data_IF_099314954279
#
_entry.id   IF_099314954279
#
_cell.length_a   1.000
_cell.length_b   1.000
_cell.length_c   1.000
_cell.angle_alpha   90.00
_cell.angle_beta   90.00
_cell.angle_gamma   90.00
#
_symmetry.space_group_name_H-M   'P 1'
#
loop_
_entity.id
_entity.type
_entity.pdbx_description
1 polymer ?
2 non-polymer ?
3 non-polymer ?
4 non-polymer ?
5 water ?
#
# COMPACT_ATOMS: atom_id res chain seq x y z
N UNK A 4 -1.28 22.66 -19.55
CA UNK A 4 -1.12 21.24 -19.96
C UNK A 4 -1.43 20.34 -18.77
N UNK A 5 -1.81 19.06 -19.01
CA UNK A 5 -1.91 18.09 -17.93
C UNK A 5 -0.57 18.03 -17.20
N UNK A 6 -0.61 17.88 -15.88
CA UNK A 6 0.58 17.98 -15.05
C UNK A 6 1.70 17.08 -15.58
N UNK A 7 1.34 15.85 -15.96
CA UNK A 7 2.33 14.86 -16.36
C UNK A 7 3.04 15.21 -17.66
N UNK A 8 2.49 16.16 -18.45
CA UNK A 8 3.10 16.54 -19.71
C UNK A 8 3.83 17.87 -19.61
N UNK A 9 3.86 18.49 -18.42
CA UNK A 9 4.50 19.78 -18.28
C UNK A 9 6.00 19.65 -18.37
N UNK A 10 6.63 20.73 -18.80
CA UNK A 10 8.08 20.82 -18.87
C UNK A 10 8.52 22.04 -18.07
N UNK A 11 9.24 21.81 -16.97
CA UNK A 11 9.72 22.93 -16.18
C UNK A 11 10.92 23.56 -16.88
N UNK A 12 10.98 24.89 -16.79
CA UNK A 12 12.04 25.70 -17.36
C UNK A 12 12.25 26.89 -16.43
N UNK A 13 13.20 27.75 -16.77
CA UNK A 13 13.38 28.98 -16.01
C UNK A 13 12.09 29.80 -16.01
N UNK A 14 11.34 29.80 -17.12
CA UNK A 14 10.13 30.60 -17.25
C UNK A 14 8.94 29.98 -16.50
N UNK A 15 9.00 28.66 -16.26
CA UNK A 15 7.91 27.91 -15.67
C UNK A 15 8.54 26.83 -14.80
N UNK A 16 8.87 27.18 -13.56
CA UNK A 16 9.86 26.42 -12.84
C UNK A 16 9.21 25.21 -12.18
N UNK A 17 10.01 24.44 -11.46
CA UNK A 17 9.54 23.18 -10.90
C UNK A 17 8.41 23.43 -9.92
N UNK A 18 8.51 24.49 -9.11
CA UNK A 18 7.46 24.83 -8.18
C UNK A 18 6.17 25.20 -8.92
N UNK A 19 6.31 26.01 -9.97
CA UNK A 19 5.15 26.46 -10.72
C UNK A 19 4.47 25.28 -11.42
N UNK A 20 5.27 24.37 -11.97
CA UNK A 20 4.73 23.26 -12.75
C UNK A 20 4.25 22.10 -11.87
N UNK A 21 4.98 21.83 -10.78
CA UNK A 21 4.84 20.57 -10.09
C UNK A 21 4.66 20.74 -8.58
N UNK A 22 4.55 21.99 -8.12
CA UNK A 22 4.30 22.24 -6.71
C UNK A 22 5.58 22.27 -5.89
N UNK A 23 5.47 22.84 -4.69
CA UNK A 23 6.58 22.88 -3.75
C UNK A 23 7.04 21.45 -3.47
N UNK A 24 8.36 21.29 -3.31
CA UNK A 24 8.93 20.02 -2.91
C UNK A 24 8.48 19.73 -1.48
N UNK A 25 8.17 18.47 -1.18
CA UNK A 25 7.82 18.10 0.17
C UNK A 25 7.69 16.60 0.34
N UNK A 26 7.27 16.18 1.55
CA UNK A 26 7.16 14.78 1.90
C UNK A 26 5.83 14.10 1.61
N UNK A 27 4.84 14.88 1.18
CA UNK A 27 3.48 14.38 1.08
C UNK A 27 3.37 13.47 -0.12
N UNK A 28 2.31 12.67 -0.12
CA UNK A 28 2.16 11.56 -1.04
C UNK A 28 2.20 12.02 -2.50
N UNK A 29 1.57 13.15 -2.83
CA UNK A 29 1.51 13.59 -4.22
C UNK A 29 2.36 14.84 -4.40
N UNK A 30 3.32 15.05 -3.49
CA UNK A 30 4.36 16.03 -3.69
C UNK A 30 5.59 15.32 -4.24
N UNK A 31 6.31 16.05 -5.07
CA UNK A 31 7.63 15.60 -5.46
C UNK A 31 8.64 15.95 -4.37
N UNK A 32 9.71 15.17 -4.29
CA UNK A 32 10.76 15.42 -3.31
C UNK A 32 12.11 15.73 -3.97
N UNK A 33 12.16 15.85 -5.29
CA UNK A 33 13.43 15.89 -5.99
C UNK A 33 13.74 17.31 -6.45
N UNK A 34 14.95 17.74 -6.10
CA UNK A 34 15.52 18.94 -6.66
C UNK A 34 16.02 19.89 -5.60
N UNK A 35 17.27 20.33 -5.78
CA UNK A 35 17.80 21.41 -4.96
C UNK A 35 17.29 22.74 -5.51
N UNK A 36 17.73 23.85 -4.90
CA UNK A 36 17.16 25.14 -5.26
C UNK A 36 17.48 25.49 -6.70
N UNK A 37 18.66 25.11 -7.18
CA UNK A 37 19.06 25.45 -8.53
C UNK A 37 18.20 24.70 -9.55
N UNK A 38 18.00 23.38 -9.33
CA UNK A 38 17.16 22.64 -10.27
C UNK A 38 15.71 23.13 -10.20
N UNK A 39 15.23 23.44 -8.99
CA UNK A 39 13.87 23.93 -8.88
C UNK A 39 13.66 25.19 -9.71
N UNK A 40 14.63 26.11 -9.68
CA UNK A 40 14.53 27.39 -10.34
C UNK A 40 14.64 27.24 -11.86
N UNK A 41 15.36 26.20 -12.32
CA UNK A 41 15.74 26.11 -13.72
C UNK A 41 15.04 24.99 -14.49
N UNK A 42 14.57 23.94 -13.82
CA UNK A 42 13.97 22.82 -14.52
C UNK A 42 14.90 22.23 -15.57
N UNK A 43 14.38 22.06 -16.78
CA UNK A 43 15.15 21.46 -17.87
C UNK A 43 16.26 22.38 -18.37
N UNK A 44 16.32 23.63 -17.89
CA UNK A 44 17.42 24.53 -18.20
C UNK A 44 18.62 24.30 -17.26
N UNK A 45 18.44 23.47 -16.23
CA UNK A 45 19.53 23.11 -15.32
C UNK A 45 20.70 22.51 -16.09
N UNK A 46 21.92 22.91 -15.71
CA UNK A 46 23.13 22.51 -16.41
C UNK A 46 23.30 21.00 -16.50
N UNK A 47 22.92 20.28 -15.46
CA UNK A 47 23.08 18.82 -15.45
C UNK A 47 21.75 18.12 -15.73
N UNK A 48 20.79 18.81 -16.34
CA UNK A 48 19.52 18.18 -16.59
C UNK A 48 19.70 16.90 -17.42
N UNK A 49 20.52 16.85 -18.49
CA UNK A 49 20.63 15.62 -19.27
C UNK A 49 21.06 14.41 -18.45
N UNK A 50 21.87 14.62 -17.43
CA UNK A 50 22.39 13.54 -16.62
C UNK A 50 21.32 13.04 -15.64
N UNK A 51 20.28 13.85 -15.41
CA UNK A 51 19.11 13.43 -14.65
C UNK A 51 18.13 12.73 -15.60
N UNK A 52 17.86 13.36 -16.73
CA UNK A 52 16.85 12.87 -17.66
C UNK A 52 17.20 11.49 -18.20
N UNK A 53 18.48 11.09 -18.18
CA UNK A 53 18.86 9.78 -18.67
C UNK A 53 18.19 8.68 -17.86
N UNK A 54 17.70 9.00 -16.67
CA UNK A 54 17.02 8.01 -15.83
C UNK A 54 15.51 8.05 -16.00
N UNK A 55 14.97 9.08 -16.64
CA UNK A 55 13.53 9.15 -16.80
C UNK A 55 13.07 8.14 -17.84
N UNK A 56 11.94 7.47 -17.61
CA UNK A 56 11.48 6.46 -18.56
C UNK A 56 10.77 7.02 -19.78
N UNK A 57 10.96 6.34 -20.92
CA UNK A 57 10.10 6.52 -22.08
C UNK A 57 8.68 6.19 -21.67
N UNK A 58 7.70 6.60 -22.48
CA UNK A 58 6.32 6.25 -22.19
C UNK A 58 6.15 4.73 -22.15
N UNK A 59 6.76 4.04 -23.10
CA UNK A 59 6.71 2.59 -23.16
C UNK A 59 7.30 1.98 -21.89
N UNK A 60 8.45 2.49 -21.46
CA UNK A 60 9.10 1.94 -20.28
C UNK A 60 8.32 2.31 -19.01
N UNK A 61 7.71 3.49 -18.98
CA UNK A 61 6.93 3.87 -17.82
C UNK A 61 5.82 2.85 -17.60
N UNK A 62 5.10 2.50 -18.67
CA UNK A 62 4.02 1.53 -18.56
C UNK A 62 4.52 0.08 -18.56
N UNK A 63 5.76 -0.16 -19.00
CA UNK A 63 6.31 -1.49 -19.06
C UNK A 63 6.99 -1.92 -17.77
N UNK A 64 7.68 -0.98 -17.11
CA UNK A 64 8.49 -1.30 -15.95
C UNK A 64 7.72 -1.14 -14.64
N UNK A 65 6.74 -0.23 -14.64
CA UNK A 65 6.11 0.21 -13.41
C UNK A 65 5.04 -0.76 -12.92
N UNK A 66 4.76 -0.70 -11.62
CA UNK A 66 3.52 -1.24 -11.11
C UNK A 66 2.50 -0.12 -11.18
N UNK A 67 1.45 -0.35 -11.98
CA UNK A 67 0.42 0.64 -12.25
C UNK A 67 -0.82 0.25 -11.46
N UNK A 68 -1.49 1.24 -10.90
CA UNK A 68 -2.79 1.02 -10.28
C UNK A 68 -3.69 2.21 -10.50
N UNK A 69 -4.93 2.03 -10.08
CA UNK A 69 -5.93 3.07 -10.17
C UNK A 69 -6.62 3.17 -8.80
N UNK A 70 -6.69 4.40 -8.28
CA UNK A 70 -7.29 4.63 -6.98
C UNK A 70 -8.36 5.69 -7.12
N UNK A 71 -9.54 5.37 -6.59
CA UNK A 71 -10.60 6.34 -6.41
C UNK A 71 -10.48 6.91 -5.01
N UNK A 72 -10.39 8.23 -4.95
CA UNK A 72 -10.18 8.93 -3.70
C UNK A 72 -11.22 10.03 -3.66
N UNK A 73 -11.36 10.75 -2.52
CA UNK A 73 -12.31 11.84 -2.46
C UNK A 73 -12.19 12.86 -3.59
N UNK A 74 -10.98 13.09 -4.11
CA UNK A 74 -10.78 14.15 -5.09
C UNK A 74 -10.97 13.64 -6.51
N UNK A 75 -10.93 12.33 -6.74
CA UNK A 75 -11.08 11.83 -8.08
C UNK A 75 -10.39 10.48 -8.26
N UNK A 76 -10.06 10.17 -9.51
CA UNK A 76 -9.43 8.92 -9.87
C UNK A 76 -8.00 9.22 -10.25
N UNK A 77 -7.09 8.46 -9.64
CA UNK A 77 -5.66 8.65 -9.81
C UNK A 77 -5.01 7.38 -10.34
N UNK A 78 -4.15 7.55 -11.34
CA UNK A 78 -3.27 6.48 -11.81
C UNK A 78 -2.01 6.48 -10.96
N UNK A 79 -1.78 5.39 -10.24
CA UNK A 79 -0.59 5.29 -9.40
C UNK A 79 0.49 4.56 -10.17
N UNK A 80 1.74 4.87 -9.82
CA UNK A 80 2.87 4.19 -10.44
C UNK A 80 3.99 4.06 -9.42
N UNK A 81 4.72 2.95 -9.50
CA UNK A 81 5.90 2.77 -8.68
C UNK A 81 6.84 1.83 -9.41
N UNK A 82 8.14 1.98 -9.17
CA UNK A 82 9.09 1.08 -9.77
C UNK A 82 10.51 1.41 -9.35
N UNK A 83 11.44 0.75 -10.00
CA UNK A 83 12.85 0.95 -9.71
C UNK A 83 13.62 0.80 -11.02
N UNK A 84 14.61 1.67 -11.18
CA UNK A 84 15.45 1.71 -12.36
C UNK A 84 16.89 1.51 -11.92
N UNK A 85 17.53 0.48 -12.50
CA UNK A 85 18.88 0.15 -12.10
C UNK A 85 19.88 1.07 -12.78
N UNK A 86 20.79 1.62 -11.98
CA UNK A 86 21.93 2.35 -12.51
C UNK A 86 22.92 1.35 -13.08
N UNK A 87 23.65 1.77 -14.11
CA UNK A 87 24.68 0.92 -14.68
C UNK A 87 26.00 1.22 -13.97
N UNK A 88 26.40 0.35 -13.06
CA UNK A 88 27.61 0.58 -12.26
C UNK A 88 28.88 0.45 -13.11
N UNK A 89 28.74 -0.07 -14.34
CA UNK A 89 29.85 -0.18 -15.29
C UNK A 89 30.02 1.10 -16.11
N UNK A 90 29.02 1.98 -16.07
CA UNK A 90 29.07 3.29 -16.69
C UNK A 90 30.19 4.09 -16.02
N UNK A 91 31.16 4.64 -16.79
CA UNK A 91 32.23 5.43 -16.20
C UNK A 91 31.72 6.59 -15.36
N UNK A 92 30.49 7.05 -15.68
CA UNK A 92 29.92 8.20 -15.00
C UNK A 92 29.11 7.78 -13.77
N UNK A 93 29.14 6.50 -13.38
CA UNK A 93 28.32 6.02 -12.28
C UNK A 93 28.50 6.84 -11.00
N UNK A 94 29.76 7.06 -10.59
CA UNK A 94 30.00 7.74 -9.32
C UNK A 94 29.46 9.17 -9.37
N UNK A 95 29.58 9.82 -10.52
CA UNK A 95 29.06 11.18 -10.71
C UNK A 95 27.53 11.16 -10.66
N UNK A 96 26.92 10.11 -11.20
CA UNK A 96 25.46 10.00 -11.18
C UNK A 96 24.96 9.85 -9.75
N UNK A 97 25.64 9.07 -8.95
CA UNK A 97 25.27 8.89 -7.55
C UNK A 97 25.34 10.24 -6.85
N UNK A 98 26.41 11.00 -7.08
CA UNK A 98 26.57 12.30 -6.43
C UNK A 98 25.42 13.23 -6.86
N UNK A 99 25.13 13.27 -8.16
CA UNK A 99 24.11 14.17 -8.67
C UNK A 99 22.74 13.82 -8.07
N UNK A 100 22.40 12.53 -8.04
CA UNK A 100 21.10 12.14 -7.53
C UNK A 100 21.01 12.44 -6.03
N UNK A 101 22.09 12.18 -5.28
CA UNK A 101 22.13 12.46 -3.85
C UNK A 101 21.97 13.96 -3.57
N UNK A 102 22.44 14.81 -4.50
CA UNK A 102 22.34 16.25 -4.32
C UNK A 102 20.87 16.71 -4.36
N UNK A 103 20.01 16.00 -5.08
CA UNK A 103 18.66 16.46 -5.38
C UNK A 103 17.59 15.72 -4.58
N UNK A 104 17.83 14.47 -4.20
CA UNK A 104 16.83 13.71 -3.48
C UNK A 104 16.64 14.30 -2.08
N UNK A 105 15.42 14.78 -1.78
CA UNK A 105 15.10 15.33 -0.47
C UNK A 105 15.94 16.56 -0.13
N UNK A 106 16.47 17.25 -1.13
CA UNK A 106 17.27 18.45 -0.89
C UNK A 106 16.45 19.49 -0.13
N UNK A 107 15.13 19.53 -0.37
CA UNK A 107 14.26 20.55 0.20
C UNK A 107 14.29 20.53 1.72
N UNK A 108 14.68 19.42 2.34
CA UNK A 108 14.71 19.33 3.79
C UNK A 108 15.71 20.33 4.39
N UNK A 109 16.70 20.77 3.59
CA UNK A 109 17.75 21.64 4.10
C UNK A 109 17.51 23.11 3.73
N UNK A 110 16.42 23.42 3.02
CA UNK A 110 16.29 24.77 2.46
C UNK A 110 16.07 25.76 3.59
N UNK A 111 16.54 27.01 3.46
CA UNK A 111 16.16 28.08 4.37
C UNK A 111 14.63 28.24 4.47
N UNK B 2 19.20 -5.54 -24.69
CA UNK B 2 20.55 -5.10 -24.24
C UNK B 2 20.91 -3.77 -24.89
N UNK B 3 22.06 -3.23 -24.46
CA UNK B 3 22.66 -1.98 -24.93
C UNK B 3 21.84 -0.74 -24.51
N UNK B 4 20.56 -0.62 -24.88
CA UNK B 4 19.81 0.54 -24.42
C UNK B 4 19.41 0.31 -22.96
N UNK B 5 19.64 1.28 -22.04
CA UNK B 5 19.15 1.16 -20.68
C UNK B 5 17.65 0.91 -20.69
N UNK B 6 17.18 0.05 -19.79
CA UNK B 6 15.82 -0.44 -19.77
C UNK B 6 14.83 0.73 -19.87
N UNK B 7 15.07 1.79 -19.08
CA UNK B 7 14.13 2.89 -18.98
C UNK B 7 13.99 3.68 -20.28
N UNK B 8 14.93 3.53 -21.23
CA UNK B 8 14.86 4.26 -22.49
C UNK B 8 14.37 3.38 -23.64
N UNK B 9 14.07 2.11 -23.36
CA UNK B 9 13.61 1.22 -24.41
C UNK B 9 12.19 1.58 -24.80
N UNK B 10 11.87 1.23 -26.04
CA UNK B 10 10.55 1.43 -26.62
C UNK B 10 10.10 0.07 -27.13
N UNK B 11 9.01 -0.46 -26.58
CA UNK B 11 8.49 -1.73 -27.07
C UNK B 11 7.73 -1.51 -28.37
N UNK B 12 7.92 -2.45 -29.30
CA UNK B 12 7.19 -2.50 -30.55
C UNK B 12 6.92 -3.96 -30.86
N UNK B 13 6.29 -4.24 -32.00
CA UNK B 13 6.00 -5.62 -32.34
C UNK B 13 7.27 -6.46 -32.41
N UNK B 14 8.37 -5.88 -32.92
CA UNK B 14 9.60 -6.63 -33.11
C UNK B 14 10.40 -6.78 -31.82
N UNK B 15 10.10 -5.96 -30.81
CA UNK B 15 10.77 -6.00 -29.53
C UNK B 15 9.74 -5.60 -28.48
N UNK B 16 8.98 -6.58 -28.02
CA UNK B 16 7.69 -6.31 -27.40
C UNK B 16 7.85 -6.08 -25.90
N UNK B 17 6.72 -5.94 -25.20
CA UNK B 17 6.78 -5.53 -23.80
C UNK B 17 7.52 -6.57 -22.97
N UNK B 18 7.27 -7.86 -23.24
CA UNK B 18 7.97 -8.91 -22.54
C UNK B 18 9.47 -8.85 -22.81
N UNK B 19 9.83 -8.66 -24.09
CA UNK B 19 11.23 -8.68 -24.46
C UNK B 19 11.96 -7.49 -23.84
N UNK B 20 11.32 -6.31 -23.84
CA UNK B 20 11.96 -5.10 -23.37
C UNK B 20 11.95 -4.98 -21.86
N UNK B 21 10.84 -5.41 -21.23
CA UNK B 21 10.59 -5.05 -19.84
C UNK B 21 10.25 -6.25 -18.97
N UNK B 22 10.32 -7.45 -19.52
CA UNK B 22 10.11 -8.65 -18.72
C UNK B 22 8.64 -9.06 -18.70
N UNK B 23 8.41 -10.34 -18.36
CA UNK B 23 7.06 -10.87 -18.25
C UNK B 23 6.30 -10.07 -17.19
N UNK B 24 5.02 -9.81 -17.44
CA UNK B 24 4.14 -9.21 -16.45
C UNK B 24 3.99 -10.16 -15.28
N UNK B 25 3.82 -9.60 -14.08
CA UNK B 25 3.54 -10.43 -12.93
C UNK B 25 3.30 -9.60 -11.68
N UNK B 26 3.17 -10.29 -10.53
CA UNK B 26 2.76 -9.65 -9.28
C UNK B 26 3.88 -9.08 -8.40
N UNK B 27 5.14 -9.37 -8.75
CA UNK B 27 6.22 -9.09 -7.81
C UNK B 27 6.55 -7.60 -7.80
N UNK B 28 7.21 -7.17 -6.72
CA UNK B 28 7.23 -5.77 -6.33
C UNK B 28 7.79 -4.83 -7.40
N UNK B 29 8.86 -5.21 -8.10
CA UNK B 29 9.42 -4.28 -9.07
C UNK B 29 9.23 -4.83 -10.48
N UNK B 30 8.28 -5.76 -10.61
CA UNK B 30 7.93 -6.39 -11.87
C UNK B 30 6.72 -5.67 -12.45
N UNK B 31 6.70 -5.41 -13.76
CA UNK B 31 5.59 -4.68 -14.34
C UNK B 31 4.31 -5.50 -14.34
N UNK B 32 3.17 -4.83 -14.15
CA UNK B 32 1.89 -5.52 -14.10
C UNK B 32 0.96 -5.04 -15.19
N UNK B 33 1.41 -4.19 -16.11
CA UNK B 33 0.51 -3.53 -17.03
C UNK B 33 0.63 -4.14 -18.43
N UNK B 34 -0.54 -4.52 -18.94
CA UNK B 34 -0.68 -4.90 -20.33
C UNK B 34 -1.45 -6.21 -20.50
N UNK B 35 -2.46 -6.16 -21.37
CA UNK B 35 -3.14 -7.37 -21.80
C UNK B 35 -2.31 -8.00 -22.94
N UNK B 36 -2.79 -9.12 -23.49
CA UNK B 36 -1.96 -9.82 -24.47
C UNK B 36 -1.70 -8.98 -25.71
N UNK B 37 -2.69 -8.19 -26.12
CA UNK B 37 -2.53 -7.38 -27.32
C UNK B 37 -1.45 -6.31 -27.12
N UNK B 38 -1.52 -5.59 -25.99
CA UNK B 38 -0.53 -4.57 -25.73
C UNK B 38 0.84 -5.19 -25.53
N UNK B 39 0.90 -6.32 -24.83
CA UNK B 39 2.19 -6.96 -24.61
C UNK B 39 2.86 -7.26 -25.93
N UNK B 40 2.11 -7.78 -26.90
CA UNK B 40 2.68 -8.21 -28.17
C UNK B 40 3.02 -7.01 -29.05
N UNK B 41 2.34 -5.88 -28.87
CA UNK B 41 2.45 -4.78 -29.82
C UNK B 41 3.25 -3.58 -29.29
N UNK B 42 3.27 -3.39 -27.97
CA UNK B 42 3.96 -2.23 -27.42
C UNK B 42 3.38 -0.94 -27.99
N UNK B 43 4.25 -0.03 -28.45
CA UNK B 43 3.82 1.26 -28.95
C UNK B 43 3.15 1.14 -30.31
N UNK B 44 3.15 -0.06 -30.93
CA UNK B 44 2.39 -0.30 -32.14
C UNK B 44 0.93 -0.58 -31.84
N UNK B 45 0.57 -0.77 -30.57
CA UNK B 45 -0.81 -0.95 -30.14
C UNK B 45 -1.64 0.21 -30.66
N UNK B 46 -2.81 -0.07 -31.25
CA UNK B 46 -3.50 0.98 -31.98
C UNK B 46 -4.10 2.01 -31.01
N UNK B 47 -4.29 1.67 -29.73
CA UNK B 47 -4.76 2.65 -28.76
C UNK B 47 -3.63 3.15 -27.87
N UNK B 48 -2.38 2.95 -28.29
CA UNK B 48 -1.25 3.39 -27.48
C UNK B 48 -1.34 4.87 -27.14
N UNK B 49 -1.73 5.79 -28.05
CA UNK B 49 -1.76 7.21 -27.69
C UNK B 49 -2.63 7.50 -26.48
N UNK B 50 -3.71 6.75 -26.30
CA UNK B 50 -4.61 7.00 -25.19
C UNK B 50 -4.05 6.48 -23.86
N UNK B 51 -3.03 5.60 -23.93
CA UNK B 51 -2.27 5.21 -22.75
C UNK B 51 -1.16 6.22 -22.50
N UNK B 52 -0.43 6.55 -23.55
CA UNK B 52 0.77 7.36 -23.43
C UNK B 52 0.43 8.78 -22.94
N UNK B 53 -0.82 9.23 -23.09
CA UNK B 53 -1.20 10.55 -22.60
C UNK B 53 -1.01 10.63 -21.08
N UNK B 54 -0.92 9.50 -20.40
CA UNK B 54 -0.69 9.49 -18.96
C UNK B 54 0.78 9.38 -18.58
N UNK B 55 1.66 9.03 -19.52
CA UNK B 55 3.06 8.86 -19.19
C UNK B 55 3.70 10.22 -18.98
N UNK B 56 4.57 10.37 -17.97
CA UNK B 56 5.17 11.68 -17.70
C UNK B 56 6.33 12.04 -18.61
N UNK B 57 6.45 13.34 -18.93
CA UNK B 57 7.67 13.86 -19.49
C UNK B 57 8.82 13.61 -18.51
N UNK B 58 10.06 13.74 -18.96
CA UNK B 58 11.18 13.55 -18.05
C UNK B 58 11.11 14.56 -16.91
N UNK B 59 10.78 15.82 -17.25
CA UNK B 59 10.64 16.87 -16.26
C UNK B 59 9.56 16.52 -15.24
N UNK B 60 8.40 16.06 -15.73
CA UNK B 60 7.33 15.69 -14.81
C UNK B 60 7.69 14.45 -13.99
N UNK B 61 8.41 13.50 -14.58
CA UNK B 61 8.79 12.32 -13.83
C UNK B 61 9.61 12.73 -12.60
N UNK B 62 10.61 13.59 -12.81
CA UNK B 62 11.42 14.05 -11.70
C UNK B 62 10.78 15.17 -10.89
N UNK B 63 9.75 15.82 -11.41
CA UNK B 63 9.07 16.90 -10.71
C UNK B 63 7.94 16.41 -9.81
N UNK B 64 7.22 15.38 -10.27
CA UNK B 64 6.04 14.90 -9.58
C UNK B 64 6.37 13.78 -8.60
N UNK B 65 7.37 12.96 -8.91
CA UNK B 65 7.54 11.67 -8.25
C UNK B 65 8.27 11.80 -6.93
N UNK B 66 8.06 10.80 -6.07
CA UNK B 66 8.93 10.58 -4.93
C UNK B 66 10.09 9.71 -5.39
N UNK B 67 11.29 10.28 -5.39
CA UNK B 67 12.48 9.62 -5.91
C UNK B 67 13.35 9.18 -4.74
N UNK B 68 13.95 7.99 -4.86
CA UNK B 68 14.84 7.51 -3.84
C UNK B 68 15.93 6.68 -4.49
N UNK B 69 16.85 6.22 -3.66
CA UNK B 69 17.97 5.41 -4.10
C UNK B 69 18.10 4.25 -3.14
N UNK B 70 18.28 3.05 -3.69
CA UNK B 70 18.54 1.86 -2.89
C UNK B 70 19.77 1.16 -3.41
N UNK B 71 20.67 0.80 -2.51
CA UNK B 71 21.85 0.04 -2.85
C UNK B 71 21.67 -1.34 -2.28
N UNK B 72 21.69 -2.36 -3.13
CA UNK B 72 21.35 -3.71 -2.73
C UNK B 72 22.37 -4.65 -3.35
N UNK B 73 22.33 -5.97 -3.06
CA UNK B 73 23.24 -6.89 -3.71
C UNK B 73 23.18 -6.92 -5.23
N UNK B 74 22.06 -6.51 -5.83
CA UNK B 74 21.93 -6.51 -7.28
C UNK B 74 22.44 -5.23 -7.92
N UNK B 75 22.66 -4.18 -7.11
CA UNK B 75 23.16 -2.93 -7.65
C UNK B 75 22.51 -1.73 -6.98
N UNK B 76 22.61 -0.60 -7.67
CA UNK B 76 22.08 0.66 -7.20
C UNK B 76 20.87 1.00 -8.05
N UNK B 77 19.75 1.29 -7.37
CA UNK B 77 18.47 1.44 -8.00
C UNK B 77 17.89 2.81 -7.66
N UNK B 78 17.37 3.50 -8.69
CA UNK B 78 16.57 4.70 -8.48
C UNK B 78 15.12 4.28 -8.34
N UNK B 79 14.53 4.52 -7.18
CA UNK B 79 13.13 4.19 -6.95
C UNK B 79 12.26 5.40 -7.25
N UNK B 80 11.03 5.12 -7.68
CA UNK B 80 10.10 6.20 -7.98
C UNK B 80 8.69 5.76 -7.64
N UNK B 81 7.91 6.68 -7.11
CA UNK B 81 6.50 6.47 -6.87
C UNK B 81 5.78 7.78 -7.11
N UNK B 82 4.53 7.69 -7.57
CA UNK B 82 3.71 8.87 -7.69
C UNK B 82 2.32 8.52 -8.14
N UNK B 83 1.57 9.56 -8.45
CA UNK B 83 0.20 9.40 -8.87
C UNK B 83 -0.17 10.53 -9.79
N UNK B 84 -0.98 10.22 -10.81
CA UNK B 84 -1.40 11.16 -11.82
C UNK B 84 -2.92 11.19 -11.83
N UNK B 85 -3.50 12.37 -11.62
CA UNK B 85 -4.94 12.49 -11.55
C UNK B 85 -5.53 12.50 -12.96
N UNK B 86 -6.55 11.67 -13.18
CA UNK B 86 -7.31 11.70 -14.42
C UNK B 86 -8.23 12.93 -14.37
N UNK B 87 -8.48 13.50 -15.56
CA UNK B 87 -9.29 14.71 -15.66
C UNK B 87 -10.76 14.31 -15.78
N UNK B 88 -11.51 14.41 -14.68
CA UNK B 88 -12.90 13.95 -14.65
C UNK B 88 -13.79 14.85 -15.50
N UNK B 89 -13.29 16.01 -15.95
CA UNK B 89 -14.03 16.91 -16.83
C UNK B 89 -13.86 16.52 -18.31
N UNK B 90 -12.89 15.66 -18.60
CA UNK B 90 -12.73 15.14 -19.95
C UNK B 90 -13.91 14.22 -20.27
N UNK B 91 -14.66 14.45 -21.37
CA UNK B 91 -15.76 13.55 -21.71
C UNK B 91 -15.28 12.12 -21.97
N UNK B 92 -13.98 11.97 -22.23
CA UNK B 92 -13.37 10.66 -22.48
C UNK B 92 -12.92 9.99 -21.17
N UNK B 93 -13.22 10.59 -20.01
CA UNK B 93 -12.78 10.08 -18.72
C UNK B 93 -13.18 8.63 -18.51
N UNK B 94 -14.46 8.28 -18.73
CA UNK B 94 -14.92 6.94 -18.43
C UNK B 94 -14.16 5.93 -19.29
N UNK B 95 -13.90 6.29 -20.55
CA UNK B 95 -13.18 5.44 -21.48
C UNK B 95 -11.73 5.30 -21.03
N UNK B 96 -11.14 6.36 -20.48
CA UNK B 96 -9.77 6.29 -20.02
C UNK B 96 -9.64 5.34 -18.85
N UNK B 97 -10.60 5.41 -17.92
CA UNK B 97 -10.60 4.52 -16.78
C UNK B 97 -10.67 3.08 -17.29
N UNK B 98 -11.57 2.82 -18.23
CA UNK B 98 -11.75 1.49 -18.78
C UNK B 98 -10.47 1.01 -19.45
N UNK B 99 -9.84 1.85 -20.26
CA UNK B 99 -8.67 1.42 -21.00
C UNK B 99 -7.54 1.09 -20.02
N UNK B 100 -7.33 1.93 -19.00
CA UNK B 100 -6.25 1.66 -18.08
C UNK B 100 -6.53 0.38 -17.31
N UNK B 101 -7.77 0.22 -16.85
CA UNK B 101 -8.13 -0.95 -16.07
C UNK B 101 -8.06 -2.23 -16.90
N UNK B 102 -8.25 -2.13 -18.22
CA UNK B 102 -8.15 -3.26 -19.12
C UNK B 102 -6.77 -3.88 -19.08
N UNK B 103 -5.74 -3.07 -18.82
CA UNK B 103 -4.36 -3.52 -18.85
C UNK B 103 -3.78 -3.79 -17.46
N UNK B 104 -4.34 -3.20 -16.41
CA UNK B 104 -3.77 -3.38 -15.09
C UNK B 104 -4.06 -4.81 -14.64
N UNK B 105 -3.00 -5.57 -14.35
CA UNK B 105 -3.11 -6.94 -13.87
C UNK B 105 -3.83 -7.87 -14.85
N UNK B 106 -3.83 -7.53 -16.13
CA UNK B 106 -4.47 -8.39 -17.12
C UNK B 106 -3.79 -9.75 -17.20
N UNK B 107 -2.49 -9.80 -16.90
CA UNK B 107 -1.72 -11.04 -16.99
C UNK B 107 -2.31 -12.15 -16.12
N UNK B 108 -3.10 -11.81 -15.10
CA UNK B 108 -3.68 -12.80 -14.21
C UNK B 108 -4.60 -13.76 -14.96
N UNK B 109 -5.11 -13.35 -16.14
CA UNK B 109 -6.14 -14.10 -16.83
C UNK B 109 -5.57 -15.05 -17.90
N UNK B 110 -4.26 -15.06 -18.10
CA UNK B 110 -3.69 -15.90 -19.15
C UNK B 110 -2.35 -16.43 -18.69
N UNK B 111 -1.85 -17.53 -19.26
CA UNK B 111 -0.50 -18.00 -18.95
C UNK B 111 0.58 -16.94 -19.24
N UNK C 3 -12.26 4.82 -2.15
CA UNK C 3 -12.94 3.54 -2.47
C UNK C 3 -12.23 2.36 -1.81
N UNK C 4 -10.88 2.31 -1.72
CA UNK C 4 -10.29 1.23 -0.95
C UNK C 4 -10.43 1.52 0.55
N UNK C 5 -11.21 0.70 1.29
CA UNK C 5 -11.40 0.96 2.70
C UNK C 5 -10.08 0.85 3.44
N UNK C 6 -9.92 1.70 4.45
CA UNK C 6 -8.70 1.75 5.24
C UNK C 6 -8.26 0.36 5.69
N UNK C 7 -9.20 -0.44 6.17
CA UNK C 7 -8.85 -1.73 6.75
C UNK C 7 -8.30 -2.72 5.73
N UNK C 8 -8.47 -2.45 4.42
CA UNK C 8 -7.95 -3.34 3.41
C UNK C 8 -6.66 -2.83 2.78
N UNK C 9 -6.17 -1.68 3.22
CA UNK C 9 -4.93 -1.14 2.67
C UNK C 9 -3.74 -1.98 3.09
N UNK C 10 -2.70 -1.94 2.26
CA UNK C 10 -1.44 -2.59 2.53
C UNK C 10 -0.34 -1.54 2.41
N UNK C 11 0.39 -1.30 3.50
CA UNK C 11 1.48 -0.35 3.44
C UNK C 11 2.70 -1.00 2.82
N UNK C 12 3.41 -0.20 2.01
CA UNK C 12 4.68 -0.57 1.38
C UNK C 12 5.53 0.69 1.33
N UNK C 13 6.73 0.59 0.74
CA UNK C 13 7.56 1.76 0.55
C UNK C 13 6.84 2.81 -0.31
N UNK C 14 6.04 2.35 -1.27
CA UNK C 14 5.33 3.25 -2.17
C UNK C 14 4.12 3.92 -1.50
N UNK C 15 3.59 3.29 -0.44
CA UNK C 15 2.39 3.74 0.22
C UNK C 15 2.54 3.39 1.69
N UNK C 16 3.15 4.29 2.46
CA UNK C 16 3.72 3.88 3.72
C UNK C 16 2.67 3.89 4.84
N UNK C 17 3.11 3.53 6.05
CA UNK C 17 2.19 3.36 7.16
C UNK C 17 1.52 4.68 7.50
N UNK C 18 2.28 5.78 7.46
CA UNK C 18 1.70 7.10 7.74
C UNK C 18 0.64 7.44 6.68
N UNK C 19 0.96 7.18 5.41
CA UNK C 19 0.07 7.54 4.32
C UNK C 19 -1.20 6.70 4.41
N UNK C 20 -1.05 5.40 4.72
CA UNK C 20 -2.19 4.49 4.72
C UNK C 20 -3.01 4.60 6.01
N UNK C 21 -2.35 4.78 7.16
CA UNK C 21 -2.99 4.55 8.45
C UNK C 21 -2.79 5.71 9.43
N UNK C 22 -2.16 6.80 8.98
CA UNK C 22 -2.01 7.98 9.83
C UNK C 22 -0.76 7.94 10.70
N UNK C 23 -0.37 9.10 11.22
CA UNK C 23 0.72 9.20 12.17
C UNK C 23 0.43 8.35 13.40
N UNK C 24 1.50 7.76 13.93
CA UNK C 24 1.42 7.04 15.19
C UNK C 24 1.15 8.03 16.31
N UNK C 25 0.41 7.58 17.33
CA UNK C 25 0.23 8.41 18.50
C UNK C 25 -0.49 7.68 19.62
N UNK C 26 -0.73 8.40 20.75
CA UNK C 26 -1.34 7.82 21.94
C UNK C 26 -2.85 7.81 21.99
N UNK C 27 -3.53 8.47 21.05
CA UNK C 27 -4.99 8.54 21.07
C UNK C 27 -5.60 7.17 20.76
N UNK C 28 -6.84 7.00 21.23
CA UNK C 28 -7.52 5.71 21.12
C UNK C 28 -7.88 5.45 19.67
N UNK C 29 -7.88 6.50 18.84
CA UNK C 29 -8.21 6.37 17.43
C UNK C 29 -6.95 6.23 16.56
N UNK C 30 -5.78 6.33 17.17
CA UNK C 30 -4.52 6.30 16.43
C UNK C 30 -3.89 4.92 16.58
N UNK C 31 -3.13 4.49 15.57
CA UNK C 31 -2.22 3.38 15.76
C UNK C 31 -0.98 3.80 16.54
N UNK C 32 -0.40 2.88 17.32
CA UNK C 32 0.79 3.18 18.09
C UNK C 32 2.02 2.35 17.67
N UNK C 33 1.89 1.54 16.61
CA UNK C 33 2.89 0.54 16.30
C UNK C 33 3.75 0.97 15.11
N UNK C 34 5.05 0.87 15.32
CA UNK C 34 6.03 0.97 14.25
C UNK C 34 7.10 2.01 14.56
N UNK C 35 8.36 1.61 14.40
CA UNK C 35 9.46 2.54 14.42
C UNK C 35 9.56 3.20 13.04
N UNK C 36 10.56 4.08 12.85
CA UNK C 36 10.62 4.88 11.64
C UNK C 36 10.83 3.98 10.44
N UNK C 37 11.59 2.91 10.57
CA UNK C 37 11.88 2.03 9.46
C UNK C 37 10.62 1.28 9.03
N UNK C 38 9.87 0.70 9.96
CA UNK C 38 8.64 0.03 9.59
C UNK C 38 7.62 1.03 9.04
N UNK C 39 7.54 2.22 9.62
CA UNK C 39 6.60 3.21 9.11
C UNK C 39 6.89 3.50 7.64
N UNK C 40 8.17 3.63 7.28
CA UNK C 40 8.58 4.00 5.93
C UNK C 40 8.41 2.84 4.97
N UNK C 41 8.48 1.60 5.46
CA UNK C 41 8.60 0.45 4.57
C UNK C 41 7.36 -0.45 4.56
N UNK C 42 6.53 -0.39 5.60
CA UNK C 42 5.35 -1.24 5.65
C UNK C 42 5.73 -2.71 5.49
N UNK C 43 5.02 -3.40 4.58
CA UNK C 43 5.23 -4.82 4.38
C UNK C 43 6.55 -5.12 3.67
N UNK C 44 7.25 -4.09 3.18
CA UNK C 44 8.59 -4.28 2.62
C UNK C 44 9.65 -4.36 3.71
N UNK C 45 9.31 -4.02 4.95
CA UNK C 45 10.24 -4.12 6.07
C UNK C 45 10.74 -5.55 6.19
N UNK C 46 12.05 -5.71 6.40
CA UNK C 46 12.68 -7.02 6.33
C UNK C 46 12.08 -8.00 7.34
N UNK C 47 11.71 -7.50 8.52
CA UNK C 47 11.19 -8.37 9.58
C UNK C 47 9.66 -8.38 9.64
N UNK C 48 9.00 -7.81 8.63
CA UNK C 48 7.55 -7.74 8.63
C UNK C 48 6.93 -9.11 8.85
N UNK C 49 7.37 -10.21 8.20
CA UNK C 49 6.64 -11.47 8.35
C UNK C 49 6.58 -11.94 9.80
N UNK C 50 7.58 -11.61 10.62
CA UNK C 50 7.60 -12.02 12.01
C UNK C 50 6.64 -11.17 12.86
N UNK C 51 6.14 -10.07 12.32
CA UNK C 51 5.07 -9.28 12.92
C UNK C 51 3.74 -9.77 12.37
N UNK C 52 3.63 -9.92 11.05
CA UNK C 52 2.37 -10.26 10.41
C UNK C 52 1.87 -11.63 10.85
N UNK C 53 2.75 -12.52 11.34
CA UNK C 53 2.32 -13.82 11.82
C UNK C 53 1.33 -13.68 12.96
N UNK C 54 1.28 -12.53 13.63
CA UNK C 54 0.36 -12.32 14.73
C UNK C 54 -0.93 -11.68 14.28
N UNK C 55 -1.01 -11.16 13.05
CA UNK C 55 -2.24 -10.55 12.59
C UNK C 55 -3.27 -11.62 12.34
N UNK C 56 -4.55 -11.37 12.71
CA UNK C 56 -5.56 -12.40 12.54
C UNK C 56 -6.12 -12.52 11.13
N UNK C 57 -6.44 -13.75 10.75
CA UNK C 57 -7.28 -14.02 9.60
C UNK C 57 -8.61 -13.32 9.80
N UNK C 58 -9.40 -13.17 8.74
CA UNK C 58 -10.70 -12.55 8.89
C UNK C 58 -11.56 -13.37 9.86
N UNK C 59 -11.50 -14.69 9.74
CA UNK C 59 -12.23 -15.59 10.61
C UNK C 59 -11.83 -15.37 12.06
N UNK C 60 -10.52 -15.33 12.31
CA UNK C 60 -10.02 -15.17 13.65
C UNK C 60 -10.30 -13.76 14.18
N UNK C 61 -10.26 -12.74 13.32
CA UNK C 61 -10.57 -11.40 13.76
C UNK C 61 -11.95 -11.37 14.37
N UNK C 62 -12.93 -11.93 13.65
CA UNK C 62 -14.30 -11.96 14.14
C UNK C 62 -14.53 -13.07 15.16
N UNK C 63 -13.67 -14.06 15.24
CA UNK C 63 -13.83 -15.18 16.15
C UNK C 63 -13.21 -14.92 17.51
N UNK C 64 -12.08 -14.24 17.56
CA UNK C 64 -11.34 -14.06 18.80
C UNK C 64 -11.72 -12.75 19.49
N UNK C 65 -12.08 -11.72 18.72
CA UNK C 65 -12.19 -10.38 19.24
C UNK C 65 -13.50 -10.12 19.99
N UNK C 66 -13.46 -9.13 20.89
CA UNK C 66 -14.69 -8.50 21.35
C UNK C 66 -15.04 -7.40 20.37
N UNK C 67 -16.18 -7.55 19.71
CA UNK C 67 -16.64 -6.64 18.68
C UNK C 67 -17.76 -5.78 19.24
N UNK C 68 -17.76 -4.50 18.88
CA UNK C 68 -18.83 -3.60 19.25
C UNK C 68 -19.07 -2.61 18.12
N UNK C 69 -20.10 -1.79 18.31
CA UNK C 69 -20.42 -0.72 17.39
C UNK C 69 -20.62 0.55 18.21
N UNK C 70 -19.98 1.64 17.79
CA UNK C 70 -20.08 2.92 18.47
C UNK C 70 -20.38 3.98 17.44
N UNK C 71 -21.25 4.92 17.81
CA UNK C 71 -21.51 6.09 16.99
C UNK C 71 -20.84 7.27 17.67
N UNK C 72 -19.99 7.94 16.91
CA UNK C 72 -19.32 9.13 17.39
C UNK C 72 -19.63 10.24 16.43
N UNK C 73 -19.22 11.49 16.71
CA UNK C 73 -19.46 12.57 15.76
C UNK C 73 -18.93 12.29 14.35
N UNK C 74 -17.84 11.51 14.23
CA UNK C 74 -17.24 11.27 12.94
C UNK C 74 -17.89 10.14 12.17
N UNK C 75 -18.67 9.28 12.83
CA UNK C 75 -19.23 8.17 12.11
C UNK C 75 -19.62 7.02 13.01
N UNK C 76 -19.84 5.90 12.35
CA UNK C 76 -20.21 4.65 12.99
C UNK C 76 -19.02 3.72 12.86
N UNK C 77 -18.59 3.18 13.99
CA UNK C 77 -17.33 2.46 14.10
C UNK C 77 -17.57 1.05 14.62
N UNK C 78 -16.91 0.09 13.96
CA UNK C 78 -16.85 -1.27 14.47
C UNK C 78 -15.62 -1.38 15.36
N UNK C 79 -15.83 -1.55 16.66
CA UNK C 79 -14.74 -1.61 17.60
C UNK C 79 -14.31 -3.06 17.78
N UNK C 80 -13.02 -3.23 18.09
CA UNK C 80 -12.50 -4.57 18.28
C UNK C 80 -11.41 -4.54 19.33
N UNK C 81 -11.36 -5.58 20.16
CA UNK C 81 -10.31 -5.74 21.16
C UNK C 81 -10.03 -7.23 21.33
N UNK C 82 -8.79 -7.56 21.69
CA UNK C 82 -8.45 -8.95 21.95
C UNK C 82 -6.99 -9.10 22.33
N UNK C 83 -6.58 -10.36 22.41
CA UNK C 83 -5.22 -10.68 22.78
C UNK C 83 -4.82 -11.97 22.08
N UNK C 84 -3.59 -12.01 21.57
CA UNK C 84 -3.05 -13.12 20.80
C UNK C 84 -1.80 -13.62 21.49
N UNK C 85 -1.78 -14.91 21.81
CA UNK C 85 -0.67 -15.46 22.55
C UNK C 85 0.49 -15.79 21.59
N UNK C 86 1.69 -15.35 21.96
CA UNK C 86 2.91 -15.75 21.30
C UNK C 86 3.23 -17.20 21.65
N UNK C 87 3.94 -17.86 20.75
CA UNK C 87 4.39 -19.22 21.00
C UNK C 87 5.78 -19.16 21.61
N UNK C 88 5.87 -19.33 22.93
CA UNK C 88 7.14 -19.23 23.64
C UNK C 88 8.07 -20.39 23.31
N UNK C 89 7.56 -21.43 22.64
CA UNK C 89 8.37 -22.56 22.22
C UNK C 89 8.99 -22.33 20.84
N UNK C 90 8.57 -21.29 20.14
CA UNK C 90 9.16 -20.92 18.86
C UNK C 90 10.62 -20.52 19.09
N UNK C 91 11.60 -21.12 18.37
CA UNK C 91 12.99 -20.69 18.50
C UNK C 91 13.18 -19.20 18.25
N UNK C 92 12.26 -18.58 17.49
CA UNK C 92 12.33 -17.16 17.20
C UNK C 92 11.68 -16.29 18.29
N UNK C 93 11.19 -16.90 19.37
CA UNK C 93 10.43 -16.16 20.38
C UNK C 93 11.20 -14.98 20.94
N UNK C 94 12.45 -15.17 21.34
CA UNK C 94 13.18 -14.07 21.98
C UNK C 94 13.35 -12.91 21.03
N UNK C 95 13.58 -13.22 19.75
CA UNK C 95 13.71 -12.19 18.71
C UNK C 95 12.38 -11.48 18.50
N UNK C 96 11.28 -12.22 18.59
CA UNK C 96 9.95 -11.62 18.44
C UNK C 96 9.67 -10.65 19.56
N UNK C 97 10.04 -10.99 20.80
CA UNK C 97 9.82 -10.07 21.91
C UNK C 97 10.57 -8.77 21.67
N UNK C 98 11.84 -8.91 21.26
CA UNK C 98 12.66 -7.73 21.01
C UNK C 98 12.05 -6.89 19.88
N UNK C 99 11.64 -7.55 18.81
CA UNK C 99 11.07 -6.89 17.66
C UNK C 99 9.78 -6.15 18.03
N UNK C 100 8.89 -6.79 18.78
CA UNK C 100 7.65 -6.12 19.14
C UNK C 100 7.94 -4.95 20.06
N UNK C 101 8.87 -5.12 21.01
CA UNK C 101 9.24 -4.03 21.91
C UNK C 101 9.84 -2.85 21.15
N UNK C 102 10.52 -3.12 20.04
CA UNK C 102 11.11 -2.06 19.23
C UNK C 102 10.05 -1.22 18.54
N UNK C 103 8.87 -1.78 18.26
CA UNK C 103 7.85 -1.10 17.46
C UNK C 103 6.70 -0.53 18.29
N UNK C 104 6.40 -1.15 19.43
CA UNK C 104 5.28 -0.68 20.24
C UNK C 104 5.64 0.66 20.84
N UNK C 105 4.87 1.71 20.53
CA UNK C 105 5.08 3.05 21.07
C UNK C 105 6.46 3.61 20.71
N UNK C 106 7.08 3.11 19.63
CA UNK C 106 8.37 3.63 19.19
C UNK C 106 8.26 5.11 18.86
N UNK C 107 7.09 5.58 18.42
CA UNK C 107 6.92 6.98 18.01
C UNK C 107 7.24 7.95 19.15
N UNK C 108 7.22 7.50 20.41
CA UNK C 108 7.56 8.36 21.52
C UNK C 108 9.01 8.84 21.45
N UNK C 109 9.88 8.15 20.71
CA UNK C 109 11.29 8.48 20.63
C UNK C 109 11.61 9.32 19.39
N UNK C 110 10.62 9.60 18.52
CA UNK C 110 10.94 10.18 17.23
C UNK C 110 11.33 11.64 17.48
N UNK C 111 12.41 12.12 16.82
CA UNK C 111 12.73 13.55 16.79
C UNK C 111 11.53 14.42 16.38
N UNK D 4 -3.11 -24.81 13.35
CA UNK D 4 -2.49 -23.47 13.17
C UNK D 4 -2.56 -22.69 14.48
N UNK D 5 -1.68 -21.66 14.64
CA UNK D 5 -1.84 -20.65 15.68
C UNK D 5 -3.26 -20.09 15.58
N UNK D 6 -3.86 -19.81 16.74
CA UNK D 6 -5.26 -19.44 16.83
C UNK D 6 -5.59 -18.32 15.84
N UNK D 7 -4.73 -17.30 15.77
CA UNK D 7 -5.01 -16.12 14.99
C UNK D 7 -5.02 -16.39 13.49
N UNK D 8 -4.50 -17.55 13.03
CA UNK D 8 -4.47 -17.85 11.62
C UNK D 8 -5.53 -18.89 11.25
N UNK D 9 -6.32 -19.33 12.21
CA UNK D 9 -7.33 -20.36 11.95
C UNK D 9 -8.43 -19.82 11.07
N UNK D 10 -9.05 -20.75 10.32
CA UNK D 10 -10.21 -20.46 9.51
C UNK D 10 -11.34 -21.37 9.98
N UNK D 11 -12.38 -20.77 10.55
CA UNK D 11 -13.54 -21.55 10.95
C UNK D 11 -14.33 -21.93 9.70
N UNK D 12 -14.87 -23.16 9.73
CA UNK D 12 -15.70 -23.72 8.69
C UNK D 12 -16.74 -24.61 9.35
N UNK D 13 -17.58 -25.24 8.54
CA UNK D 13 -18.53 -26.20 9.07
C UNK D 13 -17.80 -27.36 9.74
N UNK D 14 -16.64 -27.74 9.20
CA UNK D 14 -15.87 -28.87 9.72
C UNK D 14 -15.10 -28.49 10.99
N UNK D 15 -14.85 -27.20 11.18
CA UNK D 15 -14.04 -26.70 12.28
C UNK D 15 -14.63 -25.36 12.68
N UNK D 16 -15.67 -25.37 13.51
CA UNK D 16 -16.57 -24.24 13.59
C UNK D 16 -16.01 -23.18 14.53
N UNK D 17 -16.76 -22.10 14.72
CA UNK D 17 -16.24 -20.97 15.46
C UNK D 17 -15.94 -21.39 16.90
N UNK D 18 -16.80 -22.22 17.49
CA UNK D 18 -16.53 -22.70 18.84
C UNK D 18 -15.28 -23.55 18.89
N UNK D 19 -15.12 -24.45 17.91
CA UNK D 19 -13.98 -25.34 17.90
C UNK D 19 -12.68 -24.55 17.72
N UNK D 20 -12.72 -23.54 16.83
CA UNK D 20 -11.51 -22.79 16.50
C UNK D 20 -11.20 -21.70 17.52
N UNK D 21 -12.23 -21.05 18.05
CA UNK D 21 -12.06 -19.80 18.78
C UNK D 21 -12.75 -19.78 20.13
N UNK D 22 -13.33 -20.90 20.54
CA UNK D 22 -13.96 -20.99 21.86
C UNK D 22 -15.40 -20.49 21.87
N UNK D 23 -16.11 -20.82 22.94
CA UNK D 23 -17.49 -20.38 23.08
C UNK D 23 -17.54 -18.86 23.15
N UNK D 24 -18.58 -18.29 22.55
CA UNK D 24 -18.86 -16.88 22.69
C UNK D 24 -19.23 -16.57 24.13
N UNK D 25 -18.90 -15.37 24.59
CA UNK D 25 -19.29 -14.95 25.92
C UNK D 25 -18.85 -13.53 26.23
N UNK D 26 -19.08 -13.10 27.49
CA UNK D 26 -18.88 -11.70 27.88
C UNK D 26 -17.50 -11.35 28.44
N UNK D 27 -16.66 -12.36 28.65
CA UNK D 27 -15.40 -12.14 29.36
C UNK D 27 -14.40 -11.39 28.50
N UNK D 28 -13.42 -10.78 29.15
CA UNK D 28 -12.64 -9.70 28.55
C UNK D 28 -11.89 -10.13 27.30
N UNK D 29 -11.34 -11.35 27.27
CA UNK D 29 -10.59 -11.74 26.08
C UNK D 29 -11.32 -12.88 25.37
N UNK D 30 -12.62 -13.03 25.66
CA UNK D 30 -13.49 -14.00 25.02
C UNK D 30 -14.19 -13.37 23.83
N UNK D 31 -14.34 -14.10 22.72
CA UNK D 31 -15.06 -13.58 21.56
C UNK D 31 -16.55 -13.44 21.83
N UNK D 32 -17.19 -12.40 21.32
CA UNK D 32 -18.61 -12.19 21.53
C UNK D 32 -19.40 -12.18 20.22
N UNK D 33 -18.77 -12.50 19.09
CA UNK D 33 -19.40 -12.28 17.81
C UNK D 33 -19.85 -13.59 17.20
N UNK D 34 -21.11 -13.61 16.80
CA UNK D 34 -21.66 -14.65 15.97
C UNK D 34 -22.96 -15.18 16.53
N UNK D 35 -23.97 -15.25 15.66
CA UNK D 35 -25.22 -15.94 16.00
C UNK D 35 -25.00 -17.43 15.76
N UNK D 36 -26.06 -18.23 15.96
CA UNK D 36 -25.89 -19.67 15.89
C UNK D 36 -25.48 -20.14 14.49
N UNK D 37 -25.99 -19.46 13.47
CA UNK D 37 -25.70 -19.86 12.11
C UNK D 37 -24.21 -19.63 11.78
N UNK D 38 -23.73 -18.43 12.13
CA UNK D 38 -22.33 -18.12 11.87
C UNK D 38 -21.43 -19.01 12.72
N UNK D 39 -21.81 -19.26 13.97
CA UNK D 39 -20.97 -20.09 14.82
C UNK D 39 -20.78 -21.46 14.19
N UNK D 40 -21.85 -22.04 13.64
CA UNK D 40 -21.73 -23.41 13.15
C UNK D 40 -21.12 -23.45 11.76
N UNK D 41 -21.07 -22.32 11.04
CA UNK D 41 -20.62 -22.36 9.64
C UNK D 41 -19.28 -21.66 9.41
N UNK D 42 -18.90 -20.71 10.27
CA UNK D 42 -17.68 -19.96 10.04
C UNK D 42 -17.66 -19.31 8.66
N UNK D 43 -16.54 -19.47 7.94
CA UNK D 43 -16.36 -18.86 6.64
C UNK D 43 -17.21 -19.56 5.57
N UNK D 44 -17.88 -20.67 5.92
CA UNK D 44 -18.83 -21.28 5.00
C UNK D 44 -20.20 -20.59 5.07
N UNK D 45 -20.40 -19.69 6.03
CA UNK D 45 -21.60 -18.86 6.13
C UNK D 45 -21.79 -18.11 4.83
N UNK D 46 -23.01 -18.09 4.30
CA UNK D 46 -23.18 -17.62 2.93
C UNK D 46 -23.05 -16.10 2.86
N UNK D 47 -23.23 -15.37 3.99
CA UNK D 47 -22.98 -13.93 3.95
C UNK D 47 -21.64 -13.59 4.59
N UNK D 48 -20.74 -14.57 4.70
CA UNK D 48 -19.42 -14.30 5.27
C UNK D 48 -18.74 -13.13 4.57
N UNK D 49 -18.77 -13.00 3.22
CA UNK D 49 -18.04 -11.91 2.58
C UNK D 49 -18.45 -10.53 3.08
N UNK D 50 -19.72 -10.36 3.46
CA UNK D 50 -20.19 -9.06 3.92
C UNK D 50 -19.75 -8.77 5.35
N UNK D 51 -19.32 -9.79 6.09
CA UNK D 51 -18.65 -9.59 7.38
C UNK D 51 -17.16 -9.35 7.14
N UNK D 52 -16.55 -10.21 6.32
CA UNK D 52 -15.11 -10.16 6.10
C UNK D 52 -14.67 -8.84 5.49
N UNK D 53 -15.56 -8.10 4.84
CA UNK D 53 -15.19 -6.82 4.26
C UNK D 53 -14.69 -5.86 5.33
N UNK D 54 -15.02 -6.11 6.60
CA UNK D 54 -14.60 -5.27 7.70
C UNK D 54 -13.32 -5.76 8.37
N UNK D 55 -12.87 -6.99 8.08
CA UNK D 55 -11.67 -7.50 8.72
C UNK D 55 -10.43 -6.83 8.13
N UNK D 56 -9.45 -6.49 8.96
CA UNK D 56 -8.25 -5.82 8.45
C UNK D 56 -7.22 -6.76 7.82
N UNK D 57 -6.53 -6.24 6.83
CA UNK D 57 -5.30 -6.86 6.36
C UNK D 57 -4.29 -6.88 7.50
N UNK D 58 -3.22 -7.68 7.35
CA UNK D 58 -2.21 -7.71 8.39
C UNK D 58 -1.58 -6.34 8.56
N UNK D 59 -1.32 -5.66 7.45
CA UNK D 59 -0.74 -4.33 7.47
C UNK D 59 -1.67 -3.35 8.20
N UNK D 60 -2.97 -3.41 7.90
CA UNK D 60 -3.92 -2.53 8.55
C UNK D 60 -4.08 -2.88 10.02
N UNK D 61 -4.04 -4.17 10.35
CA UNK D 61 -4.17 -4.56 11.74
C UNK D 61 -3.06 -3.91 12.57
N UNK D 62 -1.82 -3.98 12.10
CA UNK D 62 -0.71 -3.36 12.82
C UNK D 62 -0.59 -1.86 12.57
N UNK D 63 -1.24 -1.35 11.52
CA UNK D 63 -1.21 0.08 11.25
C UNK D 63 -2.27 0.88 12.01
N UNK D 64 -3.46 0.29 12.17
CA UNK D 64 -4.58 0.99 12.75
C UNK D 64 -4.68 0.78 14.27
N UNK D 65 -4.27 -0.40 14.74
CA UNK D 65 -4.58 -0.83 16.10
C UNK D 65 -3.65 -0.25 17.14
N UNK D 66 -4.14 -0.22 18.37
CA UNK D 66 -3.29 0.01 19.52
C UNK D 66 -2.79 -1.34 19.97
N UNK D 67 -1.48 -1.54 19.88
CA UNK D 67 -0.83 -2.80 20.15
C UNK D 67 -0.11 -2.72 21.48
N UNK D 68 -0.17 -3.79 22.25
CA UNK D 68 0.63 -3.88 23.46
C UNK D 68 1.09 -5.31 23.66
N UNK D 69 1.93 -5.48 24.67
CA UNK D 69 2.45 -6.79 25.00
C UNK D 69 2.31 -6.96 26.52
N UNK D 70 1.75 -8.11 26.91
CA UNK D 70 1.56 -8.42 28.31
C UNK D 70 2.19 -9.77 28.60
N UNK D 71 3.00 -9.82 29.65
CA UNK D 71 3.63 -11.06 30.07
C UNK D 71 2.93 -11.47 31.35
N UNK D 72 2.31 -12.64 31.31
CA UNK D 72 1.45 -13.06 32.41
C UNK D 72 1.78 -14.51 32.71
N UNK D 73 1.18 -15.11 33.76
CA UNK D 73 1.43 -16.52 34.04
C UNK D 73 1.06 -17.47 32.90
N UNK D 74 0.18 -17.07 31.98
CA UNK D 74 -0.21 -17.94 30.88
C UNK D 74 0.69 -17.79 29.66
N UNK D 75 1.51 -16.75 29.64
CA UNK D 75 2.40 -16.56 28.50
C UNK D 75 2.56 -15.09 28.16
N UNK D 76 3.03 -14.85 26.94
CA UNK D 76 3.24 -13.52 26.43
C UNK D 76 2.16 -13.28 25.38
N UNK D 77 1.46 -12.16 25.54
CA UNK D 77 0.27 -11.89 24.76
C UNK D 77 0.42 -10.55 24.05
N UNK D 78 0.08 -10.55 22.77
CA UNK D 78 -0.03 -9.33 22.00
C UNK D 78 -1.47 -8.82 22.12
N UNK D 79 -1.66 -7.67 22.76
CA UNK D 79 -2.98 -7.11 22.93
C UNK D 79 -3.26 -6.14 21.79
N UNK D 80 -4.54 -6.00 21.46
CA UNK D 80 -4.91 -5.10 20.38
C UNK D 80 -6.26 -4.49 20.67
N UNK D 81 -6.42 -3.22 20.32
CA UNK D 81 -7.71 -2.56 20.30
C UNK D 81 -7.73 -1.62 19.10
N UNK D 82 -8.93 -1.38 18.56
CA UNK D 82 -9.03 -0.42 17.50
C UNK D 82 -10.48 -0.27 17.06
N UNK D 83 -10.66 0.44 15.97
CA UNK D 83 -11.98 0.65 15.43
C UNK D 83 -11.87 0.87 13.93
N UNK D 84 -12.87 0.35 13.22
CA UNK D 84 -12.95 0.45 11.79
C UNK D 84 -14.23 1.18 11.42
N UNK D 85 -14.05 2.23 10.61
CA UNK D 85 -15.16 3.08 10.29
C UNK D 85 -15.99 2.48 9.16
N UNK D 86 -17.31 2.43 9.39
CA UNK D 86 -18.23 2.07 8.32
C UNK D 86 -18.38 3.27 7.41
N UNK D 87 -18.65 3.00 6.14
CA UNK D 87 -18.84 4.06 5.17
C UNK D 87 -20.32 4.42 5.14
N UNK D 88 -20.67 5.54 5.80
CA UNK D 88 -22.05 5.94 5.98
C UNK D 88 -22.66 6.40 4.66
N UNK D 89 -21.82 6.61 3.64
CA UNK D 89 -22.27 7.03 2.31
C UNK D 89 -22.59 5.84 1.43
N UNK D 90 -22.14 4.64 1.83
CA UNK D 90 -22.42 3.42 1.09
C UNK D 90 -23.91 3.16 1.16
N UNK D 91 -24.64 2.96 0.04
CA UNK D 91 -26.06 2.66 0.12
C UNK D 91 -26.36 1.42 0.95
N UNK D 92 -25.36 0.55 1.09
CA UNK D 92 -25.47 -0.67 1.88
C UNK D 92 -25.17 -0.45 3.37
N UNK D 93 -24.95 0.80 3.79
CA UNK D 93 -24.56 1.10 5.16
C UNK D 93 -25.59 0.57 6.15
N UNK D 94 -26.88 0.84 5.95
CA UNK D 94 -27.86 0.43 6.95
C UNK D 94 -27.87 -1.08 7.09
N UNK D 95 -27.70 -1.80 5.98
CA UNK D 95 -27.67 -3.26 5.99
C UNK D 95 -26.40 -3.75 6.70
N UNK D 96 -25.30 -3.04 6.54
CA UNK D 96 -24.06 -3.41 7.21
C UNK D 96 -24.20 -3.31 8.73
N UNK D 97 -24.83 -2.23 9.19
CA UNK D 97 -25.07 -2.05 10.60
C UNK D 97 -25.92 -3.21 11.11
N UNK D 98 -26.97 -3.54 10.38
CA UNK D 98 -27.88 -4.60 10.78
C UNK D 98 -27.13 -5.93 10.83
N UNK D 99 -26.33 -6.24 9.82
CA UNK D 99 -25.66 -7.54 9.79
C UNK D 99 -24.69 -7.65 10.96
N UNK D 100 -23.93 -6.58 11.22
CA UNK D 100 -22.96 -6.66 12.29
C UNK D 100 -23.68 -6.80 13.63
N UNK D 101 -24.76 -6.03 13.83
CA UNK D 101 -25.50 -6.09 15.08
C UNK D 101 -26.18 -7.43 15.28
N UNK D 102 -26.50 -8.14 14.19
CA UNK D 102 -27.10 -9.47 14.28
C UNK D 102 -26.17 -10.46 14.96
N UNK D 103 -24.86 -10.22 14.87
CA UNK D 103 -23.88 -11.14 15.43
C UNK D 103 -23.28 -10.65 16.74
N UNK D 104 -23.26 -9.35 16.99
CA UNK D 104 -22.64 -8.84 18.19
C UNK D 104 -23.48 -9.25 19.40
N UNK D 105 -22.88 -10.00 20.31
CA UNK D 105 -23.54 -10.44 21.54
C UNK D 105 -24.78 -11.29 21.27
N UNK D 106 -24.87 -11.92 20.10
CA UNK D 106 -26.02 -12.77 19.79
C UNK D 106 -26.09 -13.92 20.80
N UNK D 107 -24.94 -14.40 21.29
CA UNK D 107 -24.88 -15.54 22.19
C UNK D 107 -25.75 -15.33 23.44
N UNK D 108 -26.06 -14.09 23.82
CA UNK D 108 -26.86 -13.85 25.01
C UNK D 108 -28.25 -14.48 24.90
N UNK D 109 -28.71 -14.74 23.66
CA UNK D 109 -30.07 -15.19 23.44
C UNK D 109 -30.17 -16.71 23.30
N UNK D 110 -29.06 -17.45 23.40
CA UNK D 110 -29.14 -18.90 23.28
C UNK D 110 -28.15 -19.57 24.21
N UNK D 111 -28.33 -20.85 24.59
CA UNK D 111 -27.35 -21.51 25.44
C UNK D 111 -25.97 -21.51 24.77
X LIG E 1 -1.77 5.00 -3.60
X LIG E 1 -0.87 1.39 -3.05
X LIG E 1 -3.50 8.75 -4.93
X LIG E 1 -2.94 7.06 -3.41
X LIG E 1 -1.38 2.62 -3.15
X LIG E 1 -3.90 6.45 -2.61
X LIG E 1 -3.80 5.10 -2.31
X LIG E 1 -2.72 4.37 -2.80
X LIG E 1 -1.86 6.34 -3.92
X LIG E 1 -3.00 8.44 -3.73
X LIG E 1 -3.16 9.97 -5.31
X LIG E 1 -3.11 7.94 -5.91
X LIG E 1 -4.81 8.70 -4.91
X LIG E 1 -0.54 3.85 -4.07
X LIG E 1 -2.48 3.01 -2.55
X LIG F 1 -1.93 23.66 -11.43
X LIG F 1 -2.77 24.25 -10.41
X LIG F 1 -2.65 22.58 -12.07
X LIG F 1 -1.58 24.65 -12.40
X LIG F 1 -0.73 23.14 -10.82
X LIG G 1 18.18 -7.16 -21.04
X LIG G 1 18.96 -6.03 -20.60
X LIG G 1 16.78 -6.87 -20.85
X LIG G 1 18.42 -7.40 -22.43
X LIG G 1 18.54 -8.32 -20.29
X LIG H 1 -7.94 -7.56 25.27
X LIG H 1 -9.19 -6.88 25.21
X LIG H 1 -6.77 -6.65 25.22
X LIG H 1 -6.92 -5.59 24.30
X LIG I 1 -7.05 -25.23 21.04
X LIG I 1 -6.13 -26.14 20.42
X LIG I 1 -8.11 -24.90 20.11
X LIG I 1 -7.62 -25.84 22.21
X LIG I 1 -6.35 -24.03 21.41
#
# INVERSE_FOLDING_TARGET
GSKKPRQKRTATKAYNVTQAFGRRGPEQTQGNFGDQELIRQGTDYKHWPQIAQFAPSASAFFGMSRIGMEVTPSGTWLTYTGAIKLDDKDPNFKDQVILLNKHIDAYKTFP
GSKKPRQKRTATKAYNVTQAFGRRGPEQTQGNFGDQELIRQGTDYKHWPQIAQFAPSASAFFGMSRIGMEVTPSGTWLTYTGAIKLDDKDPNFKDQVILLNKHIDAYKTFP
GSKKPRQKRTATKAYNVTQAFGRRGPEQTQGNFGDQELIRQGTDYKHWPQIAQFAPSASAFFGMSRIGMEVTPSGTWLTYTGAIKLDDKDPNFKDQVILLNKHIDAYKTFP
GSKKPRQKRTATKAYNVTQAFGRRGPEQTQGNFGDQELIRQGTDYKHWPQIAQFAPSASAFFGMSRIGMEVTPSGTWLTYTGAIKLDDKDPNFKDQVILLNKHIDAYKTFP
657 C4 N2 C7 C6 C8 C1 C2 C3 C5 O1 F1 F2 F3 S1 N1
SO4 S O1 O2 O3 O4
SO4 S O1 O2 O3 O4
EDO C1 O1 C2 O2
SO4 S O1 O2 O3 O4
#
